data_IF_320234921844
#
_entry.id   IF_320234921844
#
_cell.length_a   1.000
_cell.length_b   1.000
_cell.length_c   1.000
_cell.angle_alpha   90.00
_cell.angle_beta   90.00
_cell.angle_gamma   90.00
#
_symmetry.space_group_name_H-M   'P 1'
#
loop_
_entity.id
_entity.type
_entity.pdbx_description
1 polymer ?
#
# COMPACT_ATOMS: atom_id res chain seq x y z
N UNK A 1 16.81 -7.63 -15.91
CA UNK A 1 16.04 -6.55 -15.52
C UNK A 1 15.41 -6.63 -14.62
N UNK A 2 15.09 -6.07 -13.05
CA UNK A 2 13.77 -5.78 -12.53
C UNK A 2 13.07 -4.55 -12.86
N UNK A 3 11.90 -5.19 -13.74
CA UNK A 3 10.82 -4.23 -14.04
C UNK A 3 9.96 -3.62 -12.47
N UNK A 4 10.77 -2.77 -11.56
CA UNK A 4 10.26 -2.79 -10.41
C UNK A 4 8.72 -1.56 -11.23
N UNK A 5 7.75 -2.84 -10.67
CA UNK A 5 6.78 -1.97 -10.76
C UNK A 5 5.83 -1.03 -10.00
N UNK A 6 5.27 0.10 -10.18
CA UNK A 6 5.13 0.66 -8.70
C UNK A 6 3.33 1.11 -9.23
N UNK A 7 2.87 1.44 -8.14
CA UNK A 7 1.23 1.22 -8.06
C UNK A 7 0.91 2.20 -7.16
N UNK A 8 -0.50 2.74 -8.09
CA UNK A 8 -1.52 3.25 -6.78
C UNK A 8 -2.94 3.14 -6.70
N UNK A 9 -3.59 3.60 -5.93
CA UNK A 9 -4.93 3.79 -5.69
C UNK A 9 -5.94 3.88 -4.82
N UNK A 10 -6.67 4.03 -4.70
CA UNK A 10 -8.30 5.00 -4.19
C UNK A 10 -8.95 4.26 -2.83
N UNK A 11 -9.39 4.61 -2.49
CA UNK A 11 -10.21 4.91 -1.06
C UNK A 11 -10.91 3.70 -1.03
N UNK A 12 -11.12 2.49 -0.39
CA UNK A 12 -12.47 1.78 -0.55
C UNK A 12 -12.04 0.72 0.77
N UNK A 13 -12.97 1.12 1.79
CA UNK A 13 -13.40 0.92 2.90
C UNK A 13 -13.25 -0.92 2.23
N UNK A 14 -12.64 -1.89 2.47
CA UNK A 14 -12.86 -3.36 2.49
C UNK A 14 -13.30 -3.45 4.32
N UNK A 15 -14.41 -3.64 4.23
CA UNK A 15 -15.42 -4.49 5.18
C UNK A 15 -14.82 -5.74 4.89
N UNK A 16 -14.16 -6.76 5.19
CA UNK A 16 -13.87 -8.16 4.65
C UNK A 16 -14.85 -8.54 6.49
N UNK A 17 -16.28 -8.98 5.93
CA UNK A 17 -17.31 -9.42 7.32
C UNK A 17 -16.55 -10.81 6.98
N UNK A 18 -15.84 -11.50 8.33
CA UNK A 18 -15.95 -13.25 8.29
C UNK A 18 -17.26 -13.02 8.72
N UNK A 19 -18.37 -13.80 8.35
CA UNK A 19 -18.79 -14.62 8.76
C UNK A 19 -18.95 -15.87 9.44
N UNK A 20 -18.88 -15.94 10.61
CA UNK A 20 -18.61 -16.79 11.72
C UNK A 20 -20.15 -17.27 12.05
N UNK A 21 -20.66 -18.05 11.52
CA UNK A 21 -21.92 -18.81 11.80
C UNK A 21 -21.76 -19.53 13.38
N UNK A 22 -22.57 -19.52 14.13
CA UNK A 22 -23.12 -20.39 15.17
C UNK A 22 -21.94 -20.21 16.46
N UNK A 23 -22.40 -19.81 17.77
CA UNK A 23 -21.97 -19.93 18.95
C UNK A 23 -22.03 -18.47 19.39
N UNK A 24 -22.54 -18.72 20.68
CA UNK A 24 -22.85 -17.44 21.73
C UNK A 24 -21.42 -17.10 22.16
N UNK A 25 -20.93 -16.52 21.61
CA UNK A 25 -18.99 -15.75 21.53
C UNK A 25 -19.77 -14.28 22.23
N UNK A 26 -19.39 -14.43 23.40
CA UNK A 26 -19.05 -13.32 24.02
C UNK A 26 -18.41 -12.20 22.86
N UNK A 27 -18.32 -11.48 22.42
CA UNK A 27 -18.37 -10.73 20.83
C UNK A 27 -17.06 -9.82 22.08
N UNK A 28 -15.80 -10.33 22.27
CA UNK A 28 -14.99 -9.36 22.24
C UNK A 28 -15.30 -8.54 20.82
N UNK A 29 -15.51 -7.20 21.26
CA UNK A 29 -15.51 -6.38 19.96
C UNK A 29 -14.10 -5.82 19.68
N UNK A 30 -12.96 -7.01 18.59
CA UNK A 30 -11.63 -7.25 18.08
C UNK A 30 -12.04 -5.86 17.19
N UNK A 31 -11.20 -4.96 17.63
CA UNK A 31 -11.22 -3.59 16.64
C UNK A 31 -10.89 -4.23 15.01
N UNK A 32 -11.65 -4.47 14.36
CA UNK A 32 -10.87 -5.19 12.73
C UNK A 32 -9.78 -4.13 12.44
N UNK A 33 -8.51 -4.62 12.05
CA UNK A 33 -7.40 -4.13 11.03
C UNK A 33 -7.96 -3.00 10.15
N UNK A 34 -7.71 -2.16 10.32
CA UNK A 34 -7.87 -0.90 9.19
C UNK A 34 -6.98 -0.75 8.56
N UNK A 35 -6.97 0.07 6.62
CA UNK A 35 -5.81 0.68 6.05
C UNK A 35 -6.54 1.50 5.52
N UNK A 36 -6.02 2.89 5.83
CA UNK A 36 -7.04 4.39 5.52
C UNK A 36 -6.28 5.18 5.04
N UNK A 37 -6.66 6.47 4.03
CA UNK A 37 -5.84 7.38 3.94
C UNK A 37 -4.61 7.26 3.03
N UNK A 38 -5.12 6.20 1.97
CA UNK A 38 -3.86 5.88 1.18
C UNK A 38 -3.55 6.82 0.42
N UNK A 39 -2.07 7.28 0.16
CA UNK A 39 -1.97 8.73 -0.48
C UNK A 39 -0.64 8.47 -1.52
N UNK A 40 -0.28 9.14 -2.69
CA UNK A 40 0.48 7.78 -3.57
C UNK A 40 1.21 9.69 -4.54
N UNK A 41 2.21 9.75 -4.67
CA UNK A 41 2.67 11.04 -4.97
C UNK A 41 4.37 10.52 -6.08
N UNK A 42 4.40 11.03 -7.35
CA UNK A 42 5.21 10.98 -7.96
C UNK A 42 5.90 12.41 -7.88
N UNK A 43 7.48 12.22 -8.19
CA UNK A 43 7.93 13.86 -8.39
C UNK A 43 8.79 13.16 -9.71
N UNK A 44 8.57 13.66 -10.58
CA UNK A 44 9.60 13.35 -11.68
C UNK A 44 11.21 14.10 -11.32
N UNK A 45 12.06 13.34 -12.08
CA UNK A 45 13.79 13.84 -12.60
C UNK A 45 13.62 14.69 -12.44
N UNK A 46 14.43 16.14 -11.82
CA UNK A 46 14.77 17.46 -12.46
C UNK A 46 16.36 17.47 -12.31
N UNK A 47 17.03 18.13 -13.62
CA UNK A 47 17.67 18.42 -13.83
C UNK A 47 19.42 17.14 -12.91
N UNK A 48 19.83 17.34 -12.29
CA UNK A 48 20.99 16.76 -11.86
C UNK A 48 20.22 15.44 -10.51
N UNK A 49 18.73 16.08 -9.89
CA UNK A 49 18.57 14.92 -9.34
C UNK A 49 17.16 14.52 -9.43
N UNK A 50 17.30 12.92 -8.50
CA UNK A 50 16.58 11.83 -8.81
C UNK A 50 15.09 12.13 -8.23
N UNK A 51 13.87 11.62 -9.41
CA UNK A 51 12.81 11.69 -8.91
C UNK A 51 12.26 10.75 -7.16
N UNK A 52 10.86 10.68 -7.07
CA UNK A 52 10.91 9.74 -6.36
C UNK A 52 9.11 9.52 -6.47
N UNK A 53 8.76 8.03 -6.10
CA UNK A 53 7.43 8.10 -6.10
C UNK A 53 7.33 7.98 -4.63
N UNK A 54 6.14 8.24 -3.67
CA UNK A 54 5.99 8.20 -2.06
C UNK A 54 4.38 7.17 -1.89
N UNK A 55 4.57 6.84 -1.12
CA UNK A 55 3.05 5.88 -1.03
C UNK A 55 3.06 6.20 0.77
N UNK A 56 2.36 6.61 1.27
CA UNK A 56 1.73 6.86 2.49
C UNK A 56 0.58 6.34 2.96
N UNK A 57 0.04 5.49 3.99
CA UNK A 57 -1.11 5.50 4.66
C UNK A 57 -0.87 5.02 5.99
N UNK A 58 -2.11 5.19 6.87
CA UNK A 58 -2.81 5.26 7.98
C UNK A 58 -2.93 3.38 8.40
N UNK A 59 -2.13 2.73 9.26
CA UNK A 59 -3.09 1.31 9.64
C UNK A 59 -3.04 1.46 10.93
N UNK A 60 -4.47 0.73 11.61
CA UNK A 60 -4.78 0.63 12.88
C UNK A 60 -5.02 -0.69 13.22
N UNK A 61 -4.64 -1.38 14.21
CA UNK A 61 -5.08 -2.15 14.66
C UNK A 61 -4.34 -2.59 15.93
N UNK A 62 -5.46 -3.49 17.12
CA UNK A 62 -5.44 -3.30 18.70
C UNK A 62 -3.93 -4.17 19.15
N UNK A 63 -3.59 -5.17 18.15
CA UNK A 63 -2.42 -5.75 18.09
C UNK A 63 -1.07 -5.37 18.03
N UNK A 64 -0.97 -3.82 17.42
CA UNK A 64 -0.15 -2.82 16.65
C UNK A 64 0.35 -3.50 15.31
N UNK A 65 0.99 -2.89 14.20
CA UNK A 65 1.19 -2.90 12.90
C UNK A 65 2.70 -3.74 12.86
N UNK A 66 2.44 -5.08 12.33
CA UNK A 66 4.16 -5.48 12.04
C UNK A 66 4.63 -5.27 10.64
N UNK A 67 3.90 -4.52 9.97
CA UNK A 67 4.36 -4.29 8.58
C UNK A 67 2.91 -4.11 7.79
N UNK A 68 3.81 -3.19 6.47
CA UNK A 68 3.46 -2.91 5.17
C UNK A 68 3.94 -3.24 4.04
N UNK A 69 3.35 -4.29 3.28
CA UNK A 69 3.88 -4.62 1.95
C UNK A 69 3.11 -3.48 0.70
N UNK A 70 3.75 -3.19 -0.13
CA UNK A 70 3.54 -1.62 -1.23
C UNK A 70 4.40 -2.87 -2.53
N UNK A 71 3.65 -2.24 -3.91
CA UNK A 71 3.83 -2.38 -4.57
C UNK A 71 3.09 -1.67 -5.81
N UNK A 72 3.74 -0.70 -6.61
CA UNK A 72 2.94 0.02 -7.47
C UNK A 72 3.33 -0.67 -9.34
N UNK A 73 1.68 -0.36 -10.23
CA UNK A 73 2.05 -1.01 -11.39
C UNK A 73 0.84 -0.09 -12.69
N UNK A 74 1.31 0.26 -13.74
CA UNK A 74 0.63 1.02 -14.77
C UNK A 74 -0.51 0.58 -14.73
N UNK A 75 -1.87 1.72 -14.74
CA UNK A 75 -3.27 1.04 -14.89
C UNK A 75 -3.64 0.64 -16.12
N UNK A 76 -2.59 0.71 -17.18
CA UNK A 76 -2.36 0.51 -18.39
C UNK A 76 -1.92 -1.01 -18.59
N UNK A 77 -1.36 -1.91 -17.73
CA UNK A 77 -0.74 -3.14 -17.83
C UNK A 77 -2.05 -3.71 -17.04
N UNK A 78 -2.37 -5.14 -17.61
CA UNK A 78 -2.89 -5.86 -16.70
C UNK A 78 -2.26 -6.48 -15.47
N UNK A 79 -1.28 -6.13 -15.29
CA UNK A 79 -1.02 -5.90 -13.27
C UNK A 79 -2.26 -6.61 -12.70
N UNK A 80 -2.32 -7.29 -11.93
CA UNK A 80 -3.45 -7.46 -11.14
C UNK A 80 -3.27 -8.00 -9.70
N UNK A 81 -1.58 -7.32 -9.20
CA UNK A 81 -1.37 -8.26 -8.06
C UNK A 81 -2.09 -8.60 -7.07
N UNK A 82 -2.07 -10.01 -6.76
CA UNK A 82 -2.77 -10.71 -5.90
C UNK A 82 -2.40 -10.84 -3.76
N UNK A 83 -2.56 -10.75 -3.02
CA UNK A 83 -2.58 -10.88 -2.12
C UNK A 83 -0.89 -11.60 -1.32
N UNK A 84 -0.89 -12.76 -2.14
CA UNK A 84 0.26 -13.52 -2.01
C UNK A 84 0.97 -13.34 -2.89
N UNK A 85 1.33 -12.46 -4.18
CA UNK A 85 2.43 -11.96 -4.23
C UNK A 85 2.43 -10.69 -3.43
N UNK A 86 1.93 -9.81 -3.10
CA UNK A 86 2.29 -8.82 -2.38
C UNK A 86 3.13 -9.16 -1.13
N UNK A 87 2.94 -10.68 -0.51
CA UNK A 87 4.27 -11.05 0.53
C UNK A 87 5.47 -11.02 0.49
N UNK A 88 5.86 -11.25 -1.30
CA UNK A 88 7.54 -10.56 -1.60
C UNK A 88 7.96 -9.84 -2.24
N UNK A 89 6.74 -8.50 -1.47
CA UNK A 89 7.43 -6.90 -2.44
C UNK A 89 8.33 -6.82 -1.43
N UNK A 90 8.82 -4.87 -1.36
CA UNK A 90 9.01 -4.29 -0.99
C UNK A 90 7.97 -3.61 0.54
N UNK A 91 8.33 -3.64 2.15
CA UNK A 91 8.00 -3.13 2.85
C UNK A 91 7.97 -1.37 2.85
N UNK A 92 7.02 -0.81 3.41
CA UNK A 92 6.67 0.61 4.02
C UNK A 92 7.96 0.23 5.47
N UNK A 93 8.19 1.98 5.02
CA UNK A 93 8.43 2.21 7.30
C UNK A 93 7.19 2.31 7.57
N UNK A 94 6.71 1.72 8.60
CA UNK A 94 5.98 1.82 9.67
C UNK A 94 6.01 2.47 11.24
N UNK A 95 5.61 3.54 11.36
CA UNK A 95 5.68 3.99 13.08
C UNK A 95 4.73 4.32 13.37
N UNK A 96 4.15 3.69 14.42
CA UNK A 96 3.62 4.26 15.36
C UNK A 96 3.20 5.56 16.09
N UNK A 97 2.06 6.23 15.60
CA UNK A 97 1.43 7.68 16.05
C UNK A 97 0.51 7.62 17.31
N UNK A 98 0.38 8.77 17.69
CA UNK A 98 -0.23 8.95 18.38
C UNK A 98 -1.53 8.52 19.41
N UNK A 99 -2.60 7.90 18.14
CA UNK A 99 -3.98 7.77 18.41
C UNK A 99 -3.75 6.02 18.21
N UNK A 100 -3.33 5.45 18.35
CA UNK A 100 -3.39 3.59 18.71
C UNK A 100 -3.34 3.22 16.71
N UNK A 101 -2.77 4.12 15.96
CA UNK A 101 -2.62 3.94 14.39
C UNK A 101 -0.86 4.04 13.97
N UNK A 102 -0.61 3.51 13.33
CA UNK A 102 0.73 3.78 12.85
C UNK A 102 1.07 4.19 11.54
N UNK A 103 1.52 5.24 11.14
CA UNK A 103 1.67 5.85 10.17
C UNK A 103 2.76 4.62 9.37
N UNK A 104 2.62 4.83 8.01
CA UNK A 104 3.28 3.67 7.01
C UNK A 104 3.79 4.64 5.65
N UNK A 105 4.97 4.74 5.63
CA UNK A 105 5.78 5.32 4.24
C UNK A 105 6.60 4.88 3.33
N UNK A 106 6.23 4.16 2.09
CA UNK A 106 6.78 3.75 1.46
C UNK A 106 7.47 4.88 0.71
N UNK A 107 8.92 5.03 0.06
CA UNK A 107 9.35 5.97 -0.63
C UNK A 107 10.88 5.19 -1.68
N UNK A 108 10.44 5.29 -2.95
CA UNK A 108 11.46 4.84 -4.17
C UNK A 108 11.88 6.01 -4.98
N UNK A 109 13.25 5.74 -4.96
CA UNK A 109 13.73 6.81 -5.39
C UNK A 109 13.73 6.57 -6.95
N UNK A 110 13.53 7.49 -8.11
CA UNK A 110 13.50 7.37 -9.58
C UNK A 110 14.50 8.15 -9.98
N UNK A 111 15.88 7.06 -11.06
CA UNK A 111 16.39 7.44 -11.39
C UNK A 111 16.13 8.52 -12.91
N UNK A 112 16.72 9.52 -13.53
CA UNK A 112 16.16 9.77 -14.83
C UNK A 112 16.40 8.51 -15.68
N UNK A 113 16.93 7.85 -15.83
CA UNK A 113 17.00 6.40 -16.78
C UNK A 113 15.80 5.61 -16.34
N UNK A 114 15.39 5.41 -15.01
CA UNK A 114 14.22 4.31 -14.80
C UNK A 114 12.77 5.45 -14.86
N UNK A 115 12.80 6.62 -15.32
CA UNK A 115 11.91 7.63 -15.19
C UNK A 115 11.52 7.46 -16.78
N UNK A 116 12.12 7.41 -17.66
CA UNK A 116 12.24 6.78 -19.01
C UNK A 116 11.42 5.38 -19.31
N UNK A 117 11.77 4.88 -18.48
CA UNK A 117 11.37 3.37 -18.54
C UNK A 117 9.75 3.10 -18.08
N UNK A 118 9.12 3.87 -17.19
CA UNK A 118 7.92 4.36 -16.75
C UNK A 118 6.68 4.56 -17.81
N UNK A 119 5.79 3.68 -17.59
CA UNK A 119 4.31 4.22 -18.54
C UNK A 119 3.97 5.53 -18.29
N UNK A 120 3.95 6.43 -18.97
CA UNK A 120 2.92 7.53 -18.66
C UNK A 120 1.56 7.69 -18.56
N UNK A 121 1.07 8.04 -17.31
CA UNK A 121 -0.63 7.98 -17.05
C UNK A 121 -0.68 7.61 -15.74
N UNK A 122 -1.63 6.70 -15.52
CA UNK A 122 -2.41 6.88 -14.17
C UNK A 122 -1.52 5.11 -13.56
N UNK A 123 -1.51 5.59 -12.46
CA UNK A 123 -0.74 4.10 -12.27
C UNK A 123 -1.65 4.03 -10.38
N UNK A 124 -1.47 2.40 -10.39
CA UNK A 124 -2.54 1.99 -8.64
C UNK A 124 -1.33 1.47 -8.25
N UNK A 125 -1.78 1.56 -6.77
CA UNK A 125 -0.36 1.30 -5.25
C UNK A 125 -1.44 -0.32 -5.05
N UNK A 126 -0.83 -1.31 -4.82
CA UNK A 126 -1.60 -2.17 -3.83
C UNK A 126 -0.58 -2.62 -2.35
N UNK A 127 -1.51 -2.41 -1.78
CA UNK A 127 -0.62 -2.61 -0.35
C UNK A 127 -1.67 -3.66 0.84
N UNK A 128 -0.81 -4.32 1.30
CA UNK A 128 -0.98 -5.76 2.50
C UNK A 128 -0.54 -4.89 3.98
N UNK A 129 -1.20 -4.62 4.55
CA UNK A 129 -1.05 -4.59 5.81
C UNK A 129 -0.76 -6.27 6.73
N UNK A 130 0.09 -6.46 7.49
CA UNK A 130 0.06 -7.44 8.16
C UNK A 130 0.11 -6.39 9.90
N UNK A 131 -0.74 -7.28 10.53
CA UNK A 131 -0.86 -6.87 12.43
C UNK A 131 0.00 -7.67 12.69
N UNK A 132 0.49 -7.56 14.43
CA UNK A 132 1.58 -8.47 15.40
C UNK A 132 0.69 -9.56 15.53
N UNK A 133 -0.46 -9.60 15.64
CA UNK A 133 -1.62 -11.26 15.87
C UNK A 133 -1.97 -11.82 14.41
N UNK A 134 -1.44 -11.79 13.16
CA UNK A 134 -0.82 -12.19 11.95
C UNK A 134 -2.54 -11.70 11.15
N UNK A 135 -3.25 -10.61 11.98
CA UNK A 135 -4.49 -10.28 10.80
C UNK A 135 -3.91 -9.80 9.91
N UNK A 136 -4.53 -9.73 8.53
CA UNK A 136 -4.05 -8.79 6.81
C UNK A 136 -5.59 -8.06 6.88
N UNK A 137 -5.22 -7.19 6.15
CA UNK A 137 -5.33 -5.92 5.21
C UNK A 137 -5.17 -5.72 4.03
N UNK A 138 -5.73 -6.56 2.84
CA UNK A 138 -5.38 -6.55 1.32
C UNK A 138 -6.06 -5.20 0.82
N UNK A 139 -5.68 -4.11 0.34
CA UNK A 139 -6.25 -3.34 -0.50
C UNK A 139 -5.46 -3.53 -2.21
N UNK A 140 -6.06 -3.90 -3.23
CA UNK A 140 -5.64 -3.96 -4.64
C UNK A 140 -5.42 -2.48 -4.95
N UNK A 141 -6.29 -1.74 -4.89
CA UNK A 141 -6.07 0.23 -5.08
C UNK A 141 -6.46 0.90 -3.87
N UNK A 142 -4.80 0.77 -3.32
CA UNK A 142 -4.85 1.78 -1.79
C UNK A 142 -4.92 3.33 -2.19
N UNK A 143 -4.04 3.89 -3.22
CA UNK A 143 -4.20 5.04 -3.70
C UNK A 143 -3.76 4.72 -5.36
N UNK A 144 -3.98 6.71 -5.90
CA UNK A 144 -3.65 6.53 -7.51
C UNK A 144 -2.97 7.59 -7.88
N UNK A 145 -1.93 7.65 -8.48
CA UNK A 145 -0.60 8.72 -8.67
C UNK A 145 -0.61 8.80 -10.91
N UNK A 146 -0.02 9.58 -10.86
CA UNK A 146 -0.20 10.15 -12.24
C UNK A 146 1.21 10.12 -12.68
N UNK A 147 1.95 9.14 -13.51
CA UNK A 147 3.48 9.40 -14.13
C UNK A 147 3.63 10.46 -15.00
N UNK A 148 4.10 11.69 -15.25
CA UNK A 148 4.33 12.83 -16.48
C UNK A 148 5.95 12.72 -16.60
N UNK A 149 6.38 12.98 -18.12
CA UNK A 149 7.65 13.34 -17.89
C UNK A 149 7.97 14.63 -18.69
#
# INVERSE_FOLDING_TARGET
MSKRVLVSSLVGVAVIGGVVAGGLAMASTATEMTLENGSARYVAPVGGNAGSMTFTAEVRDESGVRGLKVVAWPASSRLDPTETELRHVDSAMCREATDGFSRCTYTLKVTKKEATELDQGAWHVSALATANDGGTVYLPRAATFDVNH
#
